data_IF_054404375221
#
_entry.id   IF_054404375221
#
_cell.length_a   1.000
_cell.length_b   1.000
_cell.length_c   1.000
_cell.angle_alpha   90.00
_cell.angle_beta   90.00
_cell.angle_gamma   90.00
#
_symmetry.space_group_name_H-M   'P 1'
#
loop_
_entity.id
_entity.type
_entity.pdbx_description
1 polymer ?
#
# COMPACT_ATOMS: atom_id res chain seq x y z
N UNK A 1 19.84 -19.55 8.84
CA UNK A 1 18.50 -19.56 8.70
C UNK A 1 18.29 -19.92 7.46
N UNK A 2 17.56 -21.62 6.98
CA UNK A 2 17.15 -22.36 5.43
C UNK A 2 16.50 -21.07 4.71
N UNK A 3 16.67 -20.62 3.41
CA UNK A 3 16.05 -20.07 2.42
C UNK A 3 15.19 -21.15 2.46
N UNK A 4 13.68 -20.37 2.60
CA UNK A 4 12.55 -21.21 2.24
C UNK A 4 11.76 -21.33 1.02
N UNK A 5 12.66 -20.64 -0.12
CA UNK A 5 12.16 -21.04 -1.07
C UNK A 5 10.65 -20.89 -1.72
N UNK A 6 11.02 -19.45 -1.49
CA UNK A 6 9.23 -18.82 -1.41
C UNK A 6 8.93 -18.51 -2.92
N UNK A 7 7.85 -19.30 -4.00
CA UNK A 7 7.55 -18.63 -4.82
C UNK A 7 6.31 -17.39 -4.93
N UNK A 8 5.77 -17.14 -3.96
CA UNK A 8 5.21 -16.26 -3.97
C UNK A 8 4.67 -15.64 -2.53
N UNK A 9 4.37 -14.04 -2.29
CA UNK A 9 4.22 -13.64 -1.06
C UNK A 9 2.59 -13.34 -1.05
N UNK A 10 1.65 -13.56 -0.07
CA UNK A 10 0.64 -13.29 0.41
C UNK A 10 0.46 -12.00 1.66
N UNK A 11 0.68 -10.96 1.43
CA UNK A 11 0.35 -9.33 2.11
C UNK A 11 -0.89 -8.67 2.44
N UNK A 12 -0.61 -8.00 3.69
CA UNK A 12 -1.65 -7.13 3.61
C UNK A 12 -1.08 -5.65 3.03
N UNK A 13 -1.81 -4.88 1.41
CA UNK A 13 -1.35 -3.89 1.09
C UNK A 13 -1.25 -2.48 2.16
N UNK A 14 -2.09 -2.66 3.11
CA UNK A 14 -2.42 -1.20 4.28
C UNK A 14 -0.90 -1.46 4.49
N UNK A 15 -0.56 -2.60 5.64
CA UNK A 15 0.21 -2.46 6.90
C UNK A 15 1.79 -3.05 6.07
N UNK A 16 1.54 -3.74 5.05
CA UNK A 16 2.89 -4.25 4.27
C UNK A 16 3.32 -4.12 3.23
N UNK A 17 3.66 -2.68 2.46
CA UNK A 17 3.77 -2.18 1.48
C UNK A 17 5.23 -2.81 0.70
N UNK A 18 6.27 -2.89 1.89
CA UNK A 18 7.56 -3.54 1.36
C UNK A 18 7.22 -5.14 1.01
N UNK A 19 6.31 -6.18 1.21
CA UNK A 19 6.70 -6.85 0.92
C UNK A 19 6.01 -7.15 -0.53
N UNK A 20 5.17 -6.17 -1.05
CA UNK A 20 5.28 -6.23 -2.51
C UNK A 20 6.41 -6.11 -3.48
N UNK A 21 7.17 -4.73 -2.77
CA UNK A 21 8.21 -4.30 -3.14
C UNK A 21 9.25 -5.47 -2.93
N UNK A 22 9.56 -6.00 -2.10
CA UNK A 22 10.51 -7.43 -2.00
C UNK A 22 10.06 -8.57 -3.07
N UNK A 23 8.87 -8.48 -3.23
CA UNK A 23 8.27 -9.84 -4.16
C UNK A 23 8.72 -9.17 -5.81
N UNK A 24 8.93 -8.43 -5.97
CA UNK A 24 8.39 -7.68 -6.90
C UNK A 24 10.39 -7.29 -7.15
N UNK A 25 11.17 -7.27 -6.44
CA UNK A 25 12.73 -7.29 -6.49
C UNK A 25 13.03 -8.67 -6.50
N UNK A 26 12.74 -9.72 -5.93
CA UNK A 26 12.83 -11.14 -6.21
C UNK A 26 12.16 -12.25 -7.06
N UNK A 27 11.78 -11.16 -8.30
CA UNK A 27 11.02 -11.64 -9.33
C UNK A 27 9.96 -12.86 -8.97
N UNK A 28 9.62 -12.53 -8.38
CA UNK A 28 8.34 -13.93 -7.29
C UNK A 28 6.42 -13.46 -7.39
N UNK A 29 5.86 -14.05 -7.29
CA UNK A 29 4.61 -12.76 -7.28
C UNK A 29 4.44 -12.51 -5.66
N UNK A 30 2.94 -11.58 -6.20
CA UNK A 30 2.43 -11.20 -5.12
C UNK A 30 1.05 -10.85 -5.15
N UNK A 31 0.37 -11.48 -3.83
CA UNK A 31 -0.90 -11.26 -3.72
C UNK A 31 -0.91 -10.42 -3.01
N UNK A 32 -1.94 -9.40 -2.78
CA UNK A 32 -2.52 -8.04 -1.93
C UNK A 32 -3.90 -8.87 -1.20
N UNK A 33 -4.21 -8.60 -0.15
CA UNK A 33 -5.31 -9.18 0.70
C UNK A 33 -5.90 -8.18 1.28
N UNK A 34 -6.85 -7.62 0.60
CA UNK A 34 -7.07 -6.17 1.05
C UNK A 34 -8.72 -6.52 2.41
N UNK A 35 -8.25 -5.73 3.16
CA UNK A 35 -9.84 -5.57 4.48
C UNK A 35 -10.33 -4.50 4.19
N UNK A 36 -10.76 -3.83 2.92
CA UNK A 36 -11.04 -2.72 2.84
C UNK A 36 -12.27 -3.31 1.38
N UNK A 37 -13.00 -2.96 1.40
CA UNK A 37 -14.06 -3.20 -0.14
C UNK A 37 -14.85 -2.17 -0.34
N UNK A 38 -15.19 -1.74 -1.71
CA UNK A 38 -15.74 -0.91 -2.16
C UNK A 38 -14.49 0.06 -2.84
N UNK A 39 -14.98 0.90 -3.82
CA UNK A 39 -14.14 1.98 -4.37
C UNK A 39 -14.47 3.44 -3.77
N UNK A 40 -13.60 3.74 -2.79
CA UNK A 40 -12.97 4.57 -1.72
C UNK A 40 -13.04 4.09 -0.36
N UNK A 41 -13.27 2.85 0.14
CA UNK A 41 -13.38 2.66 1.18
C UNK A 41 -11.88 3.21 2.00
N UNK A 42 -11.17 2.53 1.33
CA UNK A 42 -9.86 2.96 2.32
C UNK A 42 -9.56 5.11 2.05
N UNK A 43 -10.23 5.84 0.97
CA UNK A 43 -10.06 7.04 1.06
C UNK A 43 -10.94 7.59 2.37
N UNK A 44 -11.81 7.11 2.91
CA UNK A 44 -12.81 7.27 3.93
C UNK A 44 -12.30 6.96 4.79
N UNK A 45 -11.35 5.53 5.72
CA UNK A 45 -10.92 5.05 6.38
C UNK A 45 -9.25 6.48 6.81
N UNK A 46 -8.70 6.82 5.45
CA UNK A 46 -7.51 7.72 5.72
C UNK A 46 -8.48 9.07 6.14
N UNK A 47 -9.28 9.59 5.54
CA UNK A 47 -10.16 10.53 6.17
C UNK A 47 -10.13 10.62 7.53
N UNK A 48 -10.98 9.91 7.94
CA UNK A 48 -11.09 9.53 9.79
C UNK A 48 -10.01 9.44 10.07
N UNK A 49 -8.68 8.74 10.07
CA UNK A 49 -7.33 8.50 10.73
C UNK A 49 -7.18 10.53 10.47
N UNK A 50 -6.33 10.79 9.52
CA UNK A 50 -6.30 12.55 9.52
C UNK A 50 -7.32 13.11 10.56
N UNK A 51 -8.27 13.10 10.46
CA UNK A 51 -9.22 13.96 11.25
C UNK A 51 -9.06 14.13 13.10
N UNK A 52 -8.83 12.44 13.39
CA UNK A 52 -8.50 12.17 14.28
C UNK A 52 -7.49 12.36 14.88
N UNK A 53 -6.22 12.83 14.01
CA UNK A 53 -4.94 12.84 14.17
C UNK A 53 -4.81 14.15 14.24
N UNK A 54 -5.69 15.07 14.02
CA UNK A 54 -5.55 16.53 13.86
C UNK A 54 -4.50 17.48 12.90
N UNK A 55 -4.22 16.62 11.64
CA UNK A 55 -3.38 16.68 10.68
C UNK A 55 -4.11 16.41 9.24
N UNK A 56 -3.46 17.06 8.50
CA UNK A 56 -3.65 17.32 6.66
C UNK A 56 -3.08 16.27 5.75
N UNK A 57 -3.95 15.71 4.86
CA UNK A 57 -3.08 14.75 3.96
C UNK A 57 -2.19 15.64 3.43
N UNK A 58 -2.39 16.79 3.50
CA UNK A 58 -0.85 17.39 2.77
C UNK A 58 0.11 17.84 3.83
N UNK A 59 -0.03 17.81 5.21
CA UNK A 59 1.07 17.74 5.65
C UNK A 59 1.79 16.81 6.10
N UNK A 60 1.06 15.27 5.66
CA UNK A 60 1.75 14.17 5.36
C UNK A 60 2.15 13.98 4.72
N UNK A 61 1.79 14.44 3.40
CA UNK A 61 2.60 14.16 2.21
C UNK A 61 3.71 15.00 2.56
N UNK A 62 3.94 15.97 2.77
CA UNK A 62 4.60 17.18 3.12
C UNK A 62 5.91 16.92 3.68
N UNK A 63 5.60 16.02 4.94
CA UNK A 63 6.56 15.25 6.17
C UNK A 63 6.90 14.16 5.41
N UNK A 64 6.52 13.64 4.53
CA UNK A 64 6.87 11.48 3.84
C UNK A 64 7.87 12.53 2.60
N UNK A 65 7.75 13.67 1.93
CA UNK A 65 8.79 13.63 0.67
C UNK A 65 9.74 15.16 1.47
N UNK A 66 9.86 15.42 2.33
CA UNK A 66 10.97 16.55 3.28
C UNK A 66 11.78 15.37 4.29
N UNK A 67 11.40 14.61 4.66
CA UNK A 67 12.27 13.62 5.54
C UNK A 67 13.26 12.98 4.57
N UNK A 68 14.31 13.63 4.16
CA UNK A 68 15.63 12.89 3.52
C UNK A 68 15.81 11.79 3.60
N UNK A 69 16.17 11.31 4.67
CA UNK A 69 16.32 9.41 5.36
C UNK A 69 15.34 8.85 4.40
N UNK A 70 14.46 9.15 4.26
CA UNK A 70 13.14 7.81 3.91
C UNK A 70 13.38 7.81 2.28
N UNK A 71 13.78 9.24 1.63
CA UNK A 71 13.72 10.04 0.52
C UNK A 71 15.21 8.86 -0.31
N UNK A 72 15.89 8.49 0.21
CA UNK A 72 17.82 7.94 0.06
C UNK A 72 17.69 7.11 0.70
N UNK A 73 16.63 5.90 1.26
CA UNK A 73 16.48 4.51 1.64
C UNK A 73 15.60 4.33 0.45
N UNK A 74 14.42 5.11 -0.23
CA UNK A 74 13.73 4.59 -1.62
C UNK A 74 14.32 4.93 -2.72
N UNK A 75 15.52 5.97 -2.72
CA UNK A 75 16.38 5.71 -4.36
C UNK A 75 17.38 4.34 -4.08
N UNK A 76 17.91 4.32 -2.82
CA UNK A 76 18.75 3.24 -3.12
C UNK A 76 17.75 2.04 -2.89
N UNK A 77 17.24 2.07 -2.64
CA UNK A 77 15.96 0.48 -2.79
C UNK A 77 15.78 0.35 -4.61
N UNK A 78 15.63 1.77 -4.98
CA UNK A 78 14.86 1.43 -6.20
C UNK A 78 16.18 1.18 -7.46
N UNK A 79 17.71 1.85 -7.32
CA UNK A 79 18.62 1.94 -7.95
C UNK A 79 18.99 0.56 -7.85
N UNK A 80 19.13 -0.32 -6.46
CA UNK A 80 19.52 -1.82 -6.21
C UNK A 80 18.65 -2.51 -6.68
N UNK A 81 17.86 -2.54 -7.12
CA UNK A 81 16.42 -3.59 -6.97
C UNK A 81 15.71 -3.44 -8.41
N UNK A 82 15.62 -1.93 -9.05
CA UNK A 82 15.16 -1.88 -10.11
C UNK A 82 13.36 -1.89 -9.86
N UNK A 83 13.35 -1.31 -8.66
CA UNK A 83 11.60 -1.11 -8.08
C UNK A 83 11.50 -0.20 -8.05
N UNK A 84 10.16 0.51 -7.63
CA UNK A 84 9.98 1.95 -7.57
C UNK A 84 9.04 1.62 -5.98
N UNK A 85 9.76 2.37 -5.11
CA UNK A 85 9.35 2.67 -3.23
C UNK A 85 8.39 4.08 -3.58
N UNK A 86 7.20 3.59 -3.25
CA UNK A 86 5.72 4.87 -3.19
C UNK A 86 6.04 5.43 -2.09
N UNK A 87 6.29 6.54 -1.77
CA UNK A 87 6.96 7.39 -0.28
C UNK A 87 5.81 8.11 -0.21
N UNK A 88 4.95 8.17 -0.79
CA UNK A 88 3.34 9.20 -0.77
C UNK A 88 2.40 8.63 -0.85
N UNK A 89 1.91 7.01 -0.84
CA UNK A 89 1.30 6.06 -0.63
C UNK A 89 0.19 6.25 -0.10
N UNK A 90 -1.11 6.54 -0.94
CA UNK A 90 -2.37 6.40 -0.39
C UNK A 90 -2.22 8.24 0.25
N UNK A 91 -1.78 9.16 -0.68
CA UNK A 91 -1.66 10.31 -0.41
C UNK A 91 -1.76 11.44 -1.80
N UNK A 92 -1.56 10.44 -2.92
CA UNK A 92 -1.92 11.26 -4.08
C UNK A 92 -2.52 10.18 -5.08
N UNK A 93 -3.50 10.31 -5.85
CA UNK A 93 -4.81 10.51 -4.71
C UNK A 93 -5.28 9.72 -3.20
N UNK A 94 -5.92 10.53 -1.99
CA UNK A 94 -6.07 10.40 -0.84
C UNK A 94 -6.76 8.75 -1.19
N UNK A 95 -6.39 7.72 -0.44
CA UNK A 95 -6.67 6.21 -0.21
C UNK A 95 -6.00 5.26 -1.90
N UNK A 96 -5.22 5.91 -2.40
CA UNK A 96 -5.10 5.06 -3.37
C UNK A 96 -3.55 4.16 -3.43
N UNK A 97 -3.85 2.99 -3.65
CA UNK A 97 -2.69 2.12 -3.36
C UNK A 97 -1.77 1.34 -4.95
N UNK A 98 -1.13 2.52 -5.34
CA UNK A 98 -0.44 2.15 -6.16
C UNK A 98 0.22 1.38 -6.66
N UNK A 99 0.52 0.30 -5.21
CA UNK A 99 1.51 -0.73 -5.28
C UNK A 99 0.95 -2.13 -5.61
N UNK A 100 -0.44 -2.10 -5.43
CA UNK A 100 -1.28 -3.03 -6.13
C UNK A 100 -0.86 -3.22 -7.46
N UNK A 101 -0.44 -2.85 -8.24
CA UNK A 101 0.19 -3.20 -9.78
C UNK A 101 1.08 -3.82 -9.53
N UNK A 102 1.91 -4.62 -8.36
CA UNK A 102 2.80 -5.32 -8.22
C UNK A 102 2.01 -6.77 -7.60
N UNK A 103 0.67 -6.61 -7.77
CA UNK A 103 0.12 -7.91 -7.18
C UNK A 103 -0.54 -8.58 -8.21
N UNK A 104 -0.73 -10.06 -8.51
CA UNK A 104 -0.89 -10.72 -9.35
C UNK A 104 -2.63 -10.63 -9.53
N UNK A 105 -2.84 -10.95 -8.26
CA UNK A 105 -4.25 -10.99 -8.06
C UNK A 105 -4.28 -10.05 -6.49
N UNK A 106 -5.72 -9.24 -6.37
CA UNK A 106 -6.07 -8.60 -5.39
C UNK A 106 -7.50 -9.55 -4.59
N UNK A 107 -7.03 -9.73 -3.90
CA UNK A 107 -8.07 -10.84 -2.81
C UNK A 107 -8.45 -9.67 -1.91
N UNK A 108 -10.35 -9.09 -1.79
CA UNK A 108 -10.80 -8.19 -1.11
C UNK A 108 -11.67 -9.24 -0.07
N UNK A 109 -10.77 -9.36 1.23
CA UNK A 109 -11.66 -10.34 2.16
C UNK A 109 -12.38 -9.71 3.66
N UNK A 110 -12.93 -8.11 3.53
CA UNK A 110 -14.27 -7.54 3.66
C UNK A 110 -15.39 -8.65 3.60
N UNK A 111 -16.20 -9.08 4.59
CA UNK A 111 -16.90 -9.33 4.62
C UNK A 111 -18.03 -8.46 4.39
N UNK A 112 -19.51 -9.60 4.12
CA UNK A 112 -20.58 -8.71 3.44
C UNK A 112 -21.19 -7.51 4.74
N UNK A 113 -20.95 -7.90 5.95
CA UNK A 113 -21.43 -6.67 7.25
C UNK A 113 -20.36 -5.66 7.26
N UNK A 114 -19.46 -5.74 6.41
CA UNK A 114 -17.94 -4.94 6.63
C UNK A 114 -17.99 -3.91 5.50
N UNK A 115 -19.03 -4.36 4.01
CA UNK A 115 -18.65 -3.48 3.11
C UNK A 115 -19.08 -2.11 2.93
N UNK A 116 -18.81 -1.24 2.51
CA UNK A 116 -19.50 0.06 1.70
C UNK A 116 -21.13 -0.18 1.31
N UNK A 117 -21.56 0.55 1.58
CA UNK A 117 -22.99 0.51 0.64
C UNK A 117 -22.99 0.67 -0.72
N UNK A 118 -22.98 -0.24 -1.65
CA UNK A 118 -22.88 -0.66 -3.35
C UNK A 118 -24.10 0.29 -3.76
N UNK A 119 -23.73 0.94 -4.27
CA UNK A 119 -24.65 2.12 -5.37
C UNK A 119 -25.88 0.91 -6.09
N UNK A 120 -26.98 1.04 -6.04
CA UNK A 120 -27.73 0.42 -7.00
C UNK A 120 -27.14 0.40 -8.38
N UNK A 121 -27.53 -1.20 -9.41
CA UNK A 121 -26.85 -1.13 -10.56
C UNK A 121 -27.76 -0.70 -11.16
#
# INVERSE_FOLDING_TARGET
MRALGAHAVLHCPLMNTEAAIAAAALGISSVAVLTVAGPGSWALTMEAMLRTSGVTAEDVRRNATEYVPNIRAADRISAEYGVQVPITQGLTPLGKLPLLRHSLVTLVTTCEDLQDPMAPE
#
